data_IF_874606882224
#
_entry.id   IF_874606882224
#
_cell.length_a   1.000
_cell.length_b   1.000
_cell.length_c   1.000
_cell.angle_alpha   90.00
_cell.angle_beta   90.00
_cell.angle_gamma   90.00
#
_symmetry.space_group_name_H-M   'P 1'
#
loop_
_entity.id
_entity.type
_entity.pdbx_description
1 polymer ?
#
# COMPACT_ATOMS: atom_id res chain seq x y z
N UNK A 1 13.18 -0.72 55.56
CA UNK A 1 12.84 0.15 54.01
C UNK A 1 11.72 1.29 53.88
N UNK A 2 11.75 2.66 53.93
CA UNK A 2 10.53 3.28 53.88
C UNK A 2 9.92 3.22 52.35
N UNK A 3 8.88 2.09 51.89
CA UNK A 3 8.39 2.75 50.44
C UNK A 3 7.28 3.53 50.48
N UNK A 4 8.17 4.79 50.00
CA UNK A 4 7.43 6.42 49.59
C UNK A 4 6.39 5.69 48.89
N UNK A 5 5.04 5.80 48.63
CA UNK A 5 4.06 5.66 48.61
C UNK A 5 3.27 6.92 47.73
N UNK A 6 3.86 7.65 46.43
CA UNK A 6 2.93 8.78 45.49
C UNK A 6 1.54 8.69 46.08
N UNK A 7 1.45 9.97 46.41
CA UNK A 7 -0.08 10.60 46.09
C UNK A 7 -0.58 10.57 44.97
N UNK A 8 -1.78 9.83 44.62
CA UNK A 8 -2.71 9.90 43.70
C UNK A 8 -2.61 10.93 43.14
N UNK A 9 -2.58 12.15 43.28
CA UNK A 9 -2.38 13.44 42.76
C UNK A 9 -0.98 13.50 41.98
N UNK A 10 0.07 13.26 42.40
CA UNK A 10 1.45 13.22 42.16
C UNK A 10 1.79 12.08 41.11
N UNK A 11 0.79 10.60 41.08
CA UNK A 11 1.02 10.06 40.08
C UNK A 11 0.17 10.64 38.77
N UNK A 12 -0.92 11.01 38.90
CA UNK A 12 -1.44 11.99 37.66
C UNK A 12 -0.64 12.99 37.18
N UNK A 13 -0.20 13.64 38.11
CA UNK A 13 1.25 14.69 37.57
C UNK A 13 2.11 14.51 36.88
N UNK A 14 2.45 13.37 37.19
CA UNK A 14 3.94 12.68 36.48
C UNK A 14 3.28 11.96 35.38
N UNK A 15 2.20 11.34 35.03
CA UNK A 15 1.57 11.03 33.97
C UNK A 15 1.20 11.70 33.03
N UNK A 16 0.88 13.12 33.45
CA UNK A 16 0.50 13.98 32.29
C UNK A 16 1.53 14.59 32.12
N UNK A 17 3.14 15.32 32.53
CA UNK A 17 3.58 15.76 32.34
C UNK A 17 4.69 14.34 31.32
N UNK A 18 4.48 13.08 31.52
CA UNK A 18 5.23 12.05 30.51
C UNK A 18 4.01 12.64 28.46
N UNK A 19 3.05 12.59 28.81
CA UNK A 19 1.99 12.64 27.78
C UNK A 19 2.35 14.00 27.32
N UNK A 20 2.40 14.75 27.88
CA UNK A 20 3.04 16.62 27.56
C UNK A 20 4.08 16.32 26.78
N UNK A 21 5.60 15.88 27.48
CA UNK A 21 6.92 15.68 26.70
C UNK A 21 6.49 14.95 25.53
N UNK A 22 5.50 13.30 25.44
CA UNK A 22 5.30 12.89 24.18
C UNK A 22 4.86 13.53 23.09
N UNK A 23 3.68 14.49 23.38
CA UNK A 23 3.04 15.46 22.87
C UNK A 23 4.03 16.18 21.79
N UNK A 24 5.08 16.89 22.47
CA UNK A 24 6.12 17.81 22.21
C UNK A 24 6.48 17.15 21.11
N UNK A 25 7.32 15.50 21.63
CA UNK A 25 7.94 15.20 20.73
C UNK A 25 7.53 14.94 19.32
N UNK A 26 6.28 14.31 19.54
CA UNK A 26 5.27 13.80 17.99
C UNK A 26 5.23 15.63 17.35
N UNK A 27 4.59 16.41 17.88
CA UNK A 27 5.21 17.52 17.25
C UNK A 27 6.36 18.52 16.71
N UNK A 28 7.00 18.34 17.60
CA UNK A 28 8.67 18.96 16.78
C UNK A 28 8.66 17.84 15.43
N UNK A 29 9.08 16.22 15.33
CA UNK A 29 9.04 15.68 14.43
C UNK A 29 7.97 16.16 13.33
N UNK A 30 6.39 16.23 13.16
CA UNK A 30 5.66 16.69 12.13
C UNK A 30 6.20 18.38 11.78
N UNK A 31 6.42 18.64 12.33
CA UNK A 31 7.20 20.20 11.75
C UNK A 31 8.48 19.88 10.92
N UNK A 32 9.27 19.26 11.21
CA UNK A 32 10.24 19.20 10.60
C UNK A 32 9.85 17.94 9.44
N UNK A 33 8.98 17.27 9.57
CA UNK A 33 8.37 16.86 8.08
C UNK A 33 7.81 17.46 7.00
N UNK A 34 7.35 18.73 8.04
CA UNK A 34 6.07 19.93 6.95
C UNK A 34 7.76 20.32 6.30
N UNK A 35 8.31 20.85 6.98
CA UNK A 35 9.17 22.18 6.41
C UNK A 35 10.25 21.08 5.10
N UNK A 36 10.22 19.61 5.42
CA UNK A 36 10.99 18.88 4.01
C UNK A 36 10.40 18.58 3.18
N UNK A 37 9.11 19.07 3.47
CA UNK A 37 7.92 18.73 2.58
C UNK A 37 7.72 19.76 1.36
N UNK A 38 7.89 20.91 2.09
CA UNK A 38 7.84 22.71 1.98
C UNK A 38 8.82 23.04 1.05
N UNK A 39 9.89 22.33 1.47
CA UNK A 39 11.59 22.24 0.99
C UNK A 39 11.28 21.88 -0.66
N UNK A 40 11.08 20.16 -0.25
CA UNK A 40 10.77 20.11 -1.57
C UNK A 40 10.01 19.99 -2.78
N UNK A 41 8.78 20.46 -2.35
CA UNK A 41 7.66 21.63 -2.88
C UNK A 41 8.29 22.54 -3.95
N UNK A 42 9.12 23.22 -3.02
CA UNK A 42 9.78 24.77 -3.78
C UNK A 42 10.37 24.32 -4.62
N UNK A 43 11.24 23.30 -4.43
CA UNK A 43 12.55 22.50 -5.20
C UNK A 43 11.63 22.37 -6.49
N UNK A 44 9.97 21.78 -6.47
CA UNK A 44 9.54 21.35 -7.57
C UNK A 44 9.10 22.44 -8.70
N UNK A 45 8.55 23.62 -7.77
CA UNK A 45 7.69 24.45 -8.46
C UNK A 45 8.62 25.45 -9.16
N UNK A 46 9.50 25.81 -8.63
CA UNK A 46 11.11 26.12 -9.54
C UNK A 46 11.60 25.32 -10.60
N UNK A 47 11.57 24.40 -10.54
CA UNK A 47 11.92 22.87 -11.64
C UNK A 47 10.51 23.14 -13.03
N UNK A 48 9.41 23.15 -12.45
CA UNK A 48 8.41 23.60 -13.13
C UNK A 48 8.59 24.64 -14.22
N UNK A 49 8.71 25.91 -13.49
CA UNK A 49 8.53 27.27 -14.00
C UNK A 49 9.95 27.78 -14.87
N UNK A 50 10.74 26.86 -15.11
CA UNK A 50 11.90 26.56 -15.73
C UNK A 50 11.67 26.03 -17.24
N UNK A 51 10.79 25.00 -16.58
CA UNK A 51 10.52 23.94 -17.63
C UNK A 51 9.15 24.98 -18.55
N UNK A 52 8.47 25.42 -18.42
CA UNK A 52 7.41 26.04 -18.60
C UNK A 52 8.06 27.54 -20.01
N UNK A 53 9.08 28.08 -18.93
CA UNK A 53 9.74 29.39 -19.70
C UNK A 53 10.37 28.57 -20.38
N UNK A 54 10.98 27.34 -21.18
CA UNK A 54 11.78 27.11 -21.68
C UNK A 54 10.94 26.35 -23.20
N UNK A 55 9.80 25.99 -22.61
CA UNK A 55 8.90 25.90 -23.45
C UNK A 55 7.98 26.99 -24.51
N UNK A 56 7.69 28.22 -23.79
CA UNK A 56 7.59 29.64 -24.33
C UNK A 56 8.57 30.29 -25.16
N UNK A 57 9.62 29.65 -25.36
CA UNK A 57 10.78 30.40 -26.28
C UNK A 57 10.67 29.81 -27.38
N UNK A 58 10.83 28.41 -27.56
CA UNK A 58 10.86 28.24 -29.57
C UNK A 58 9.42 26.92 -30.02
N UNK A 59 8.87 26.86 -30.76
CA UNK A 59 7.75 26.20 -31.31
C UNK A 59 8.78 25.07 -31.99
N UNK A 60 8.36 23.79 -31.81
CA UNK A 60 8.87 23.07 -32.48
C UNK A 60 10.16 22.07 -32.35
N UNK A 61 10.39 21.24 -30.81
CA UNK A 61 12.02 20.53 -31.25
C UNK A 61 11.42 19.72 -30.43
N UNK A 62 10.78 18.26 -30.91
CA UNK A 62 10.93 16.99 -30.67
C UNK A 62 12.39 16.89 -29.35
N UNK A 63 11.90 16.30 -28.02
CA UNK A 63 12.78 16.24 -26.96
C UNK A 63 13.73 14.93 -27.74
N UNK A 64 14.92 15.09 -28.57
CA UNK A 64 16.05 13.83 -28.99
C UNK A 64 16.09 13.13 -27.59
N UNK A 65 15.99 11.85 -27.35
CA UNK A 65 16.11 11.17 -26.45
C UNK A 65 18.11 10.90 -26.03
N UNK A 66 18.34 11.98 -26.52
CA UNK A 66 20.24 12.12 -26.02
C UNK A 66 20.43 13.14 -24.93
N UNK A 67 19.48 14.27 -24.47
CA UNK A 67 20.06 15.19 -24.26
C UNK A 67 19.53 15.27 -22.61
N UNK A 68 19.75 14.37 -22.23
CA UNK A 68 19.16 14.31 -20.65
C UNK A 68 20.37 14.22 -19.57
N UNK A 69 21.59 14.87 -20.24
CA UNK A 69 22.82 15.26 -19.44
C UNK A 69 22.99 16.66 -18.90
N UNK A 70 21.32 17.31 -19.56
CA UNK A 70 22.04 18.65 -18.75
C UNK A 70 20.72 18.61 -17.59
N UNK A 71 20.08 17.61 -16.92
CA UNK A 71 19.36 17.78 -15.86
C UNK A 71 20.19 17.64 -14.55
N UNK A 72 19.94 18.28 -13.44
CA UNK A 72 20.69 18.97 -12.69
C UNK A 72 20.88 17.45 -11.39
N UNK A 73 22.11 17.27 -10.65
CA UNK A 73 22.92 15.78 -10.78
C UNK A 73 21.54 14.97 -9.71
N UNK A 74 20.85 16.24 -8.81
CA UNK A 74 19.77 15.76 -8.14
C UNK A 74 18.71 15.13 -8.60
N UNK A 75 18.64 15.34 -9.99
CA UNK A 75 17.24 14.55 -10.65
C UNK A 75 17.77 13.36 -11.54
N UNK A 76 19.02 13.08 -12.21
CA UNK A 76 19.23 11.96 -12.60
C UNK A 76 19.64 11.29 -10.90
N UNK A 77 20.09 11.42 -9.73
CA UNK A 77 20.16 10.72 -8.87
C UNK A 77 18.24 9.90 -8.64
N UNK A 78 17.45 11.01 -8.88
CA UNK A 78 16.12 10.10 -8.99
C UNK A 78 15.55 9.59 -10.03
N UNK A 79 15.79 9.17 -10.94
CA UNK A 79 15.89 8.87 -12.06
C UNK A 79 17.05 8.01 -12.56
N UNK A 80 17.46 7.40 -11.33
CA UNK A 80 18.46 6.33 -11.00
C UNK A 80 17.92 4.95 -11.71
N UNK A 81 18.29 4.35 -12.39
CA UNK A 81 17.53 3.03 -12.82
C UNK A 81 16.82 2.40 -11.95
N UNK A 82 15.40 2.89 -11.78
CA UNK A 82 14.57 2.49 -11.11
C UNK A 82 13.51 1.28 -12.28
N UNK A 83 14.34 0.02 -12.25
CA UNK A 83 13.74 -1.17 -12.28
C UNK A 83 12.52 -1.12 -12.32
N UNK A 84 11.29 -0.87 -13.68
CA UNK A 84 10.04 -0.85 -13.53
C UNK A 84 9.72 -2.48 -13.03
N UNK A 85 9.35 -2.79 -12.12
CA UNK A 85 9.28 -3.82 -11.25
C UNK A 85 7.80 -4.52 -12.09
N UNK A 86 6.75 -4.18 -11.94
CA UNK A 86 6.00 -4.45 -13.02
C UNK A 86 4.94 -3.35 -13.65
N UNK A 87 4.52 -3.43 -14.93
CA UNK A 87 4.10 -2.82 -16.05
C UNK A 87 2.99 -3.78 -16.66
N UNK A 88 1.92 -2.86 -16.20
CA UNK A 88 0.31 -3.16 -17.23
C UNK A 88 0.18 -3.36 -17.98
N UNK A 89 -0.22 -4.42 -18.74
CA UNK A 89 -0.47 -4.79 -20.10
C UNK A 89 -2.15 -3.54 -19.91
N UNK A 90 -1.60 -3.10 -21.83
CA UNK A 90 -2.75 -2.17 -21.79
C UNK A 90 -4.14 -2.75 -21.86
N UNK A 91 -5.43 -2.24 -21.60
CA UNK A 91 -6.74 -2.35 -21.61
C UNK A 91 -6.83 -3.03 -20.30
N UNK A 92 -7.35 -4.43 -20.38
CA UNK A 92 -8.65 -4.68 -18.69
C UNK A 92 -7.43 -4.97 -17.44
N UNK A 93 -6.24 -4.69 -17.87
CA UNK A 93 -5.24 -5.14 -16.77
C UNK A 93 -5.07 -4.05 -16.26
N UNK A 94 -5.06 -2.90 -17.00
CA UNK A 94 -4.69 -1.19 -16.76
C UNK A 94 -5.94 -0.52 -16.31
N UNK A 95 -7.02 -1.15 -16.98
CA UNK A 95 -8.45 -0.49 -15.96
C UNK A 95 -8.65 -0.93 -14.46
N UNK A 96 -8.28 -2.30 -14.66
CA UNK A 96 -8.88 -3.07 -13.04
C UNK A 96 -7.53 -1.86 -12.41
N UNK A 97 -6.52 -1.77 -12.36
CA UNK A 97 -5.47 -1.21 -11.39
C UNK A 97 -5.53 0.06 -11.35
N UNK A 98 -6.10 1.15 -12.18
CA UNK A 98 -6.51 2.36 -12.24
C UNK A 98 -7.77 2.88 -11.87
N UNK A 99 -8.55 1.67 -11.91
CA UNK A 99 -9.87 1.40 -10.63
C UNK A 99 -10.11 2.48 -9.99
N UNK A 100 -10.34 3.68 -9.39
CA UNK A 100 -10.97 3.89 -8.26
C UNK A 100 -11.88 3.87 -7.56
N UNK A 101 -13.11 2.75 -8.16
CA UNK A 101 -14.26 1.99 -7.23
C UNK A 101 -14.27 1.41 -5.95
N UNK A 102 -14.56 1.38 -5.39
CA UNK A 102 -14.21 0.67 -3.97
C UNK A 102 -14.49 -1.16 -4.09
N UNK A 103 -15.19 -1.46 -5.21
CA UNK A 103 -15.69 -2.71 -5.52
C UNK A 103 -15.43 -2.98 -6.72
N UNK A 104 -14.28 -3.61 -7.36
CA UNK A 104 -13.75 -4.15 -8.46
C UNK A 104 -13.99 -5.60 -8.79
N UNK A 105 -14.21 -6.30 -9.91
CA UNK A 105 -13.99 -7.44 -10.84
C UNK A 105 -13.43 -7.63 -11.81
N UNK A 106 -12.58 -8.05 -11.80
CA UNK A 106 -11.64 -8.23 -13.24
C UNK A 106 -11.73 -9.58 -13.61
N UNK A 107 -12.79 -9.61 -14.82
CA UNK A 107 -13.18 -11.01 -15.32
C UNK A 107 -12.54 -11.18 -16.85
N UNK A 108 -12.19 -12.60 -17.18
CA UNK A 108 -11.88 -12.49 -18.27
C UNK A 108 -11.07 -13.82 -18.57
N UNK A 109 -10.61 -13.96 -19.92
CA UNK A 109 -9.93 -15.53 -19.92
C UNK A 109 -8.86 -15.83 -19.21
N UNK A 110 -8.47 -17.35 -19.02
CA UNK A 110 -7.07 -17.42 -18.02
C UNK A 110 -6.21 -17.12 -18.93
N UNK A 111 -4.92 -16.41 -18.65
CA UNK A 111 -3.64 -15.63 -19.16
C UNK A 111 -3.40 -14.46 -19.11
N UNK A 112 -4.92 -13.80 -18.98
CA UNK A 112 -5.16 -12.47 -19.02
C UNK A 112 -4.33 -11.44 -17.52
N UNK A 113 -3.73 -12.19 -16.80
CA UNK A 113 -2.63 -11.31 -16.19
C UNK A 113 -3.32 -11.19 -14.57
N UNK A 114 -4.23 -11.73 -14.41
CA UNK A 114 -5.67 -11.39 -13.65
C UNK A 114 -5.14 -11.53 -11.86
N UNK A 115 -4.37 -12.66 -11.83
CA UNK A 115 -3.39 -12.64 -10.51
C UNK A 115 -2.95 -11.60 -10.02
N UNK A 116 -1.84 -11.55 -11.50
CA UNK A 116 -0.66 -10.76 -11.16
C UNK A 116 -1.42 -9.33 -11.04
N UNK A 117 -1.97 -8.73 -11.45
CA UNK A 117 -2.54 -7.29 -11.25
C UNK A 117 -3.27 -7.37 -10.22
N UNK A 118 -3.79 -8.60 -9.37
CA UNK A 118 -4.47 -8.87 -7.80
C UNK A 118 -3.12 -8.71 -6.99
N UNK A 119 -2.34 -8.89 -7.27
CA UNK A 119 -1.23 -9.18 -6.54
C UNK A 119 -0.39 -7.76 -6.53
N UNK A 120 0.13 -7.13 -7.53
CA UNK A 120 0.59 -5.59 -7.91
C UNK A 120 -0.40 -4.37 -6.86
N UNK A 121 -1.46 -4.53 -6.99
CA UNK A 121 -2.60 -3.67 -6.65
C UNK A 121 -2.49 -2.77 -4.92
N UNK A 122 -2.43 -3.75 -4.07
CA UNK A 122 -2.62 -4.06 -2.74
C UNK A 122 -0.55 -3.12 -2.55
N UNK A 123 0.24 -3.41 -3.07
CA UNK A 123 1.74 -2.66 -2.92
C UNK A 123 1.50 -1.10 -3.14
N UNK A 124 0.24 -0.52 -3.48
CA UNK A 124 0.46 1.06 -3.99
C UNK A 124 0.48 1.73 -2.31
N UNK A 125 0.05 0.99 -1.82
CA UNK A 125 -0.21 1.22 -0.25
C UNK A 125 0.41 0.79 0.96
N UNK A 126 1.46 -0.37 0.50
CA UNK A 126 2.74 -0.95 1.42
C UNK A 126 3.63 0.14 2.08
N UNK A 127 3.54 1.32 1.16
CA UNK A 127 4.79 2.64 2.58
C UNK A 127 4.11 2.96 3.83
N UNK A 128 2.70 2.73 3.46
CA UNK A 128 1.78 3.19 5.02
C UNK A 128 2.19 2.03 5.81
N UNK A 129 2.46 2.31 7.15
CA UNK A 129 2.83 1.34 8.14
C UNK A 129 1.57 0.70 8.84
N UNK A 130 0.30 1.18 8.30
CA UNK A 130 -1.31 1.04 8.83
C UNK A 130 -1.80 0.03 8.20
N UNK A 131 -1.46 -0.11 6.85
CA UNK A 131 -2.00 -1.15 5.57
C UNK A 131 -2.00 -2.02 6.17
N UNK A 132 -2.58 -2.87 6.22
CA UNK A 132 -3.80 -4.15 6.45
C UNK A 132 -4.30 -4.72 5.28
N UNK A 133 -3.36 -5.30 4.36
CA UNK A 133 -3.92 -6.38 2.89
C UNK A 133 -4.52 -7.49 3.34
N UNK A 134 -5.59 -8.32 3.06
CA UNK A 134 -5.99 -9.82 3.20
C UNK A 134 -5.86 -10.24 1.19
N UNK A 135 -5.54 -11.08 1.21
CA UNK A 135 -5.43 -11.89 0.35
C UNK A 135 -6.39 -13.38 0.25
N UNK A 136 -7.07 -13.63 -0.65
CA UNK A 136 -8.29 -14.85 -0.45
C UNK A 136 -7.88 -15.53 -1.61
N UNK A 137 -7.96 -16.94 -1.43
CA UNK A 137 -7.95 -18.27 -2.59
C UNK A 137 -8.61 -19.11 -1.67
N UNK A 138 -9.80 -20.10 -3.20
CA UNK A 138 -10.34 -21.29 -2.42
C UNK A 138 -9.61 -22.11 -1.81
N UNK A 139 -8.56 -22.44 -2.09
CA UNK A 139 -7.73 -24.05 -1.71
C UNK A 139 -6.28 -23.25 -1.42
N UNK A 140 -6.06 -24.49 -0.75
CA UNK A 140 -4.14 -24.04 -0.32
C UNK A 140 -3.49 -24.09 -1.59
N UNK A 141 -3.75 -25.23 -2.23
CA UNK A 141 -2.65 -25.30 -3.57
C UNK A 141 -3.08 -24.34 -4.07
N UNK A 142 -4.24 -23.84 -4.40
CA UNK A 142 -4.04 -22.22 -5.31
C UNK A 142 -3.71 -21.02 -4.86
N UNK A 143 -3.42 -21.21 -3.54
CA UNK A 143 -2.48 -19.81 -2.83
C UNK A 143 -1.54 -20.12 -3.12
N UNK A 144 -0.71 -21.56 -3.01
CA UNK A 144 0.56 -21.40 -2.88
C UNK A 144 1.10 -21.05 -4.01
N UNK A 145 0.25 -21.28 -5.14
CA UNK A 145 0.64 -20.20 -6.78
C UNK A 145 0.77 -19.00 -6.42
N UNK A 146 -0.38 -18.49 -6.22
CA UNK A 146 -0.05 -16.93 -5.52
C UNK A 146 1.13 -16.36 -4.33
N UNK A 147 1.18 -17.59 -3.45
CA UNK A 147 2.35 -17.42 -2.42
C UNK A 147 3.78 -17.22 -4.01
N UNK A 148 4.06 -17.85 -3.94
CA UNK A 148 5.27 -18.21 -5.31
C UNK A 148 5.41 -16.80 -6.26
N UNK A 149 4.17 -16.45 -6.79
CA UNK A 149 4.00 -15.26 -7.46
C UNK A 149 4.23 -13.94 -6.65
N UNK A 150 3.67 -13.72 -5.65
CA UNK A 150 3.72 -12.69 -4.57
C UNK A 150 5.47 -12.24 -4.16
N UNK A 151 6.21 -13.61 -4.25
CA UNK A 151 7.73 -13.39 -3.79
C UNK A 151 8.86 -13.24 -5.02
N UNK A 152 8.33 -13.00 -5.97
CA UNK A 152 8.83 -12.57 -7.34
C UNK A 152 8.64 -11.11 -7.54
N UNK A 153 7.18 -10.64 -7.40
CA UNK A 153 6.69 -9.48 -7.11
C UNK A 153 7.57 -8.64 -6.03
N UNK A 154 6.97 -9.44 -5.13
CA UNK A 154 7.26 -8.65 -3.51
C UNK A 154 8.23 -7.55 -3.16
N UNK A 155 9.40 -8.80 -3.37
CA UNK A 155 10.76 -8.85 -2.86
C UNK A 155 11.65 -8.01 -3.72
N UNK A 156 11.32 -7.93 -5.30
CA UNK A 156 11.69 -6.53 -6.28
C UNK A 156 11.29 -5.07 -5.96
N UNK A 157 9.98 -5.17 -5.41
CA UNK A 157 9.41 -3.86 -5.05
C UNK A 157 9.03 -3.49 -3.78
N UNK A 158 9.88 -4.03 -3.26
CA UNK A 158 9.77 -3.56 -1.96
C UNK A 158 11.48 -4.44 -0.99
N UNK A 159 12.55 -3.95 -1.72
CA UNK A 159 13.54 -4.58 -0.96
C UNK A 159 13.62 -4.84 0.81
N UNK A 160 13.63 -6.13 1.30
CA UNK A 160 13.43 -6.38 2.63
C UNK A 160 11.92 -6.65 3.04
N UNK A 161 11.33 -6.75 1.91
CA UNK A 161 9.83 -7.10 2.79
C UNK A 161 10.33 -8.75 2.90
N UNK A 162 9.12 -8.93 3.69
CA UNK A 162 9.61 -10.49 4.35
C UNK A 162 8.16 -11.48 4.35
N UNK A 163 8.12 -12.36 4.08
CA UNK A 163 7.11 -13.70 4.22
C UNK A 163 7.47 -14.48 4.94
N UNK A 164 6.46 -14.55 6.32
CA UNK A 164 6.34 -15.60 7.34
C UNK A 164 5.31 -16.39 7.01
N UNK A 165 6.01 -17.67 6.96
CA UNK A 165 5.39 -18.80 6.10
C UNK A 165 4.47 -19.65 7.21
N UNK A 166 5.02 -19.15 8.87
CA UNK A 166 4.16 -19.70 10.01
C UNK A 166 2.45 -19.03 9.73
N UNK A 167 2.75 -17.89 9.48
CA UNK A 167 1.26 -16.91 9.40
C UNK A 167 1.06 -16.80 8.22
N UNK A 168 1.60 -17.26 7.28
CA UNK A 168 0.97 -16.59 5.63
C UNK A 168 1.14 -15.23 5.32
N UNK A 169 2.36 -14.58 6.11
CA UNK A 169 1.64 -13.21 5.85
C UNK A 169 2.90 -12.72 5.25
N UNK A 170 3.16 -11.64 4.57
CA UNK A 170 3.84 -10.64 4.56
C UNK A 170 4.29 -9.42 5.30
N UNK A 171 5.53 -8.95 5.37
CA UNK A 171 5.92 -7.76 6.15
C UNK A 171 6.68 -6.59 5.84
N UNK A 172 6.16 -5.68 5.38
CA UNK A 172 6.85 -4.69 4.37
C UNK A 172 7.80 -3.80 5.45
N UNK A 173 8.71 -3.39 5.02
CA UNK A 173 9.48 -2.03 5.76
C UNK A 173 9.41 -1.65 6.41
N UNK A 174 8.13 -0.43 5.56
CA UNK A 174 6.97 0.32 6.59
C UNK A 174 6.21 -0.33 8.07
N UNK A 175 6.23 -1.39 7.84
CA UNK A 175 5.31 -2.01 8.66
C UNK A 175 3.89 -2.37 8.10
N UNK A 176 3.55 -2.43 7.27
CA UNK A 176 2.46 -2.89 6.52
C UNK A 176 2.44 -4.12 6.40
N UNK A 177 1.08 -5.24 6.12
CA UNK A 177 1.09 -6.09 6.08
C UNK A 177 0.53 -6.86 5.41
N UNK A 178 0.27 -7.72 4.19
CA UNK A 178 -0.74 -8.30 3.64
C UNK A 178 -0.48 -9.94 4.11
N UNK A 179 -1.70 -10.48 4.15
CA UNK A 179 -2.29 -11.96 5.18
C UNK A 179 -2.89 -12.57 3.52
N UNK A 180 -2.12 -13.75 3.38
CA UNK A 180 -2.33 -14.51 2.57
C UNK A 180 -3.58 -15.53 2.97
N UNK A 181 -4.41 -16.22 2.33
CA UNK A 181 -5.17 -17.14 3.19
C UNK A 181 -6.34 -18.10 2.47
N UNK A 182 -6.76 -18.94 2.78
CA UNK A 182 -8.01 -19.45 1.88
C UNK A 182 -9.20 -20.25 2.64
N UNK A 183 -10.24 -19.77 2.04
CA UNK A 183 -11.49 -20.41 2.50
C UNK A 183 -11.93 -22.12 1.74
N UNK A 184 -11.70 -23.07 2.54
CA UNK A 184 -12.71 -23.96 1.87
C UNK A 184 -13.86 -24.33 2.07
N UNK A 185 -14.71 -23.59 3.00
CA UNK A 185 -16.04 -23.37 3.16
C UNK A 185 -16.53 -21.74 3.57
N UNK A 186 -17.97 -21.53 2.44
CA UNK A 186 -18.06 -20.18 3.02
C UNK A 186 -18.18 -19.89 4.29
N UNK A 187 -18.69 -20.73 4.90
CA UNK A 187 -18.57 -19.93 7.19
C UNK A 187 -17.61 -20.01 7.35
N UNK A 188 -16.35 -20.34 7.32
CA UNK A 188 -14.99 -20.18 7.98
C UNK A 188 -14.39 -18.42 7.95
N UNK A 189 -15.06 -17.90 6.76
CA UNK A 189 -15.04 -16.48 6.86
C UNK A 189 -15.46 -15.80 7.98
N UNK A 190 -16.22 -16.08 9.00
CA UNK A 190 -16.42 -15.79 10.33
C UNK A 190 -15.24 -15.75 11.16
N UNK A 191 -14.20 -16.52 10.75
CA UNK A 191 -12.67 -16.36 11.54
C UNK A 191 -11.98 -15.14 11.53
N UNK A 192 -12.65 -14.18 10.38
CA UNK A 192 -12.11 -12.59 9.93
C UNK A 192 -12.99 -11.86 11.18
N UNK A 193 -13.75 -12.01 11.58
CA UNK A 193 -14.58 -11.40 12.78
C UNK A 193 -13.36 -10.56 13.81
N UNK A 194 -14.08 -9.74 13.84
CA UNK A 194 -13.09 -8.35 14.59
C UNK A 194 -12.16 -7.99 13.81
N UNK A 195 -11.49 -8.63 13.03
CA UNK A 195 -10.54 -8.01 11.86
C UNK A 195 -10.56 -6.52 11.39
N UNK A 196 -10.06 -5.66 11.02
CA UNK A 196 -10.23 -5.03 9.79
C UNK A 196 -8.88 -4.94 8.95
N UNK A 197 -9.39 -4.97 7.55
CA UNK A 197 -8.60 -4.49 6.70
C UNK A 197 -8.70 -3.42 5.71
N UNK A 198 -7.96 -2.94 5.25
CA UNK A 198 -8.29 -1.48 3.91
C UNK A 198 -8.14 -1.85 2.68
N UNK A 199 -7.79 -3.32 2.41
CA UNK A 199 -7.60 -3.91 1.12
C UNK A 199 -8.04 -5.21 1.61
N UNK A 200 -8.60 -5.72 0.88
CA UNK A 200 -9.05 -7.19 0.37
C UNK A 200 -9.11 -7.74 -0.87
N UNK A 201 -8.78 -8.67 -1.53
CA UNK A 201 -8.41 -9.43 -2.60
C UNK A 201 -9.18 -10.82 -2.55
N UNK A 202 -9.90 -10.78 -3.35
CA UNK A 202 -10.35 -12.63 -3.71
C UNK A 202 -9.68 -12.73 -5.47
N UNK A 203 -8.93 -13.73 -5.34
CA UNK A 203 -8.59 -14.96 -6.54
C UNK A 203 -9.77 -15.55 -6.58
N UNK A 204 -10.39 -15.87 -7.95
CA UNK A 204 -11.11 -17.01 -8.50
C UNK A 204 -12.52 -16.33 -7.82
N UNK A 205 -13.47 -15.20 -6.95
CA UNK A 205 -14.63 -15.38 -6.71
C UNK A 205 -15.48 -16.07 -7.09
N UNK A 206 -15.79 -16.34 -8.25
CA UNK A 206 -16.41 -17.27 -8.67
C UNK A 206 -16.48 -18.89 -8.39
N UNK A 207 -15.29 -19.23 -7.72
CA UNK A 207 -15.21 -20.44 -6.86
C UNK A 207 -16.34 -20.53 -5.70
N UNK A 208 -16.87 -19.52 -5.34
CA UNK A 208 -17.54 -19.31 -3.96
C UNK A 208 -19.45 -19.50 -4.68
N UNK A 209 -19.93 -20.80 -3.89
CA UNK A 209 -21.04 -20.42 -3.99
C UNK A 209 -22.68 -19.38 -4.06
N UNK A 210 -21.94 -18.60 -3.51
CA UNK A 210 -22.85 -17.82 -2.52
C UNK A 210 -22.41 -16.50 -2.74
N UNK A 211 -22.68 -15.09 -2.57
CA UNK A 211 -21.95 -13.85 -2.23
C UNK A 211 -21.49 -13.79 -0.65
N UNK A 212 -21.87 -14.60 -0.03
CA UNK A 212 -21.55 -14.49 1.57
C UNK A 212 -20.22 -14.16 1.92
N UNK A 213 -19.23 -14.52 1.36
CA UNK A 213 -17.85 -14.59 1.82
C UNK A 213 -17.33 -13.15 0.90
N UNK A 214 -18.50 -12.29 -0.19
CA UNK A 214 -18.21 -11.19 -0.43
C UNK A 214 -18.55 -10.37 0.60
N UNK A 215 -19.95 -10.50 0.80
CA UNK A 215 -20.71 -9.32 1.94
C UNK A 215 -20.23 -9.23 3.04
N UNK A 216 -19.67 -10.56 3.77
CA UNK A 216 -19.26 -10.91 5.14
C UNK A 216 -18.09 -9.87 4.91
N UNK A 217 -16.99 -9.97 4.37
CA UNK A 217 -15.60 -9.45 4.15
C UNK A 217 -15.67 -7.65 3.67
N UNK A 218 -16.44 -7.36 2.85
CA UNK A 218 -16.91 -5.95 2.73
C UNK A 218 -17.11 -5.20 4.12
N UNK A 219 -17.60 -6.38 4.81
CA UNK A 219 -17.94 -5.80 6.23
C UNK A 219 -16.78 -5.43 7.47
N UNK A 220 -15.58 -6.07 6.56
CA UNK A 220 -14.14 -5.91 7.12
C UNK A 220 -13.47 -5.02 6.98
N UNK A 221 -13.64 -4.22 5.38
CA UNK A 221 -13.22 -3.27 5.16
C UNK A 221 -13.24 -1.55 6.12
N UNK A 222 -12.37 -1.77 6.43
CA UNK A 222 -12.72 -0.49 7.25
C UNK A 222 -10.72 -0.06 7.87
N UNK A 223 -10.68 1.55 7.61
CA UNK A 223 -9.67 1.94 8.20
C UNK A 223 -9.36 2.74 9.51
N UNK A 224 -8.25 3.14 10.29
CA UNK A 224 -8.56 4.33 11.07
C UNK A 224 -7.48 5.57 10.90
N UNK A 225 -6.56 4.95 9.70
CA UNK A 225 -5.63 6.28 9.42
C UNK A 225 -6.06 6.46 8.41
N UNK A 226 -6.48 8.33 8.87
CA UNK A 226 -7.59 9.31 7.55
C UNK A 226 -6.49 9.03 6.06
N UNK A 227 -5.11 8.86 5.87
CA UNK A 227 -4.54 8.13 4.29
C UNK A 227 -5.11 7.30 3.80
N UNK A 228 -5.50 5.94 4.52
CA UNK A 228 -6.16 5.04 4.36
C UNK A 228 -7.86 4.78 4.13
N UNK A 229 -8.66 5.86 4.47
CA UNK A 229 -9.56 6.05 5.07
C UNK A 229 -10.60 5.61 3.38
N UNK A 230 -9.76 6.81 2.69
CA UNK A 230 -10.42 6.93 1.02
C UNK A 230 -9.36 5.72 0.22
N UNK A 231 -8.76 4.25 0.55
CA UNK A 231 -8.53 3.95 -0.13
C UNK A 231 -9.27 2.75 0.51
N UNK A 232 -10.28 2.37 0.77
CA UNK A 232 -10.80 1.47 0.83
C UNK A 232 -11.16 0.38 -0.05
N UNK A 233 -10.51 -0.53 -0.46
CA UNK A 233 -10.56 -1.56 -1.89
C UNK A 233 -11.36 -3.18 -1.53
N UNK A 234 -11.78 -3.31 -2.36
CA UNK A 234 -12.23 -4.64 -2.77
C UNK A 234 -12.15 -5.18 -4.04
N UNK A 235 -10.80 -6.07 -4.20
CA UNK A 235 -10.42 -6.22 -5.85
C UNK A 235 -10.92 -8.21 -5.43
N UNK A 236 -11.69 -8.37 -7.05
CA UNK A 236 -11.66 -9.55 -7.46
C UNK A 236 -11.30 -9.75 -8.55
N UNK A 237 -11.17 -11.41 -9.01
CA UNK A 237 -10.90 -11.62 -10.33
C UNK A 237 -11.53 -13.11 -10.82
N UNK A 238 -11.94 -13.23 -11.54
CA UNK A 238 -13.24 -14.10 -11.98
C UNK A 238 -12.54 -14.95 -13.32
#
# INVERSE_FOLDING_TARGET
KRTYQLSTAERARRGAQKRLRAAKKKATQATKKAESQRTYARKLEKTIGRVEKGVAGNGTNIIDEGDLSVLPPSVSDLVGDSEVVFKANPGPQEEFLSAGERDVLYGGAAGGGKSFALLADPLRYCHNSNHRGLLLRRTLDELTELIDKSRQLYTKAFPGAKFRESKSTWHFPSGATIWFTYLDRDKDVTRFQGQAFNWIGIDEITQYPTPYVWDYLRSRLRATDPELQNSLYMRCTA
#
